data_IF_193217750965
#
_entry.id   IF_193217750965
#
_cell.length_a   1.000
_cell.length_b   1.000
_cell.length_c   1.000
_cell.angle_alpha   90.00
_cell.angle_beta   90.00
_cell.angle_gamma   90.00
#
_symmetry.space_group_name_H-M   'P 1'
#
loop_
_entity.id
_entity.type
_entity.pdbx_description
1 polymer ?
#
# COMPACT_ATOMS: atom_id res chain seq x y z
N UNK A 1 -6.00 2.63 -18.60
CA UNK A 1 -7.29 1.94 -17.62
C UNK A 1 -7.96 3.43 -17.60
N UNK A 2 -9.07 3.96 -18.60
CA UNK A 2 -9.96 4.61 -18.64
C UNK A 2 -11.57 4.57 -18.37
N UNK A 3 -11.50 3.96 -17.23
CA UNK A 3 -12.92 4.02 -15.73
C UNK A 3 -12.70 4.25 -14.97
N UNK A 4 -13.05 5.49 -14.40
CA UNK A 4 -12.37 5.85 -13.15
C UNK A 4 -13.12 4.93 -12.30
N UNK A 5 -14.42 4.24 -11.87
CA UNK A 5 -14.57 2.97 -11.50
C UNK A 5 -13.93 2.02 -11.11
N UNK A 6 -13.16 1.54 -12.18
CA UNK A 6 -12.44 0.39 -11.96
C UNK A 6 -10.84 0.68 -10.82
N UNK A 7 -10.57 1.89 -11.35
CA UNK A 7 -9.40 2.34 -10.04
C UNK A 7 -9.85 2.57 -8.82
N UNK A 8 -10.97 3.17 -8.54
CA UNK A 8 -11.70 3.51 -7.38
C UNK A 8 -12.00 2.09 -6.49
N UNK A 9 -12.97 1.08 -7.48
CA UNK A 9 -12.77 -0.44 -6.75
C UNK A 9 -11.60 -1.13 -6.65
N UNK A 10 -10.46 -1.14 -7.35
CA UNK A 10 -9.33 -1.52 -7.39
C UNK A 10 -8.40 -1.14 -6.47
N UNK A 11 -8.58 0.25 -5.85
CA UNK A 11 -7.88 0.80 -4.94
C UNK A 11 -8.46 0.26 -3.28
N UNK A 12 -9.81 0.66 -3.58
CA UNK A 12 -10.69 -0.11 -2.33
C UNK A 12 -10.59 -1.28 -1.55
N UNK A 13 -10.20 -2.41 -3.07
CA UNK A 13 -9.91 -3.79 -2.58
C UNK A 13 -8.65 -3.87 -2.15
N UNK A 14 -7.70 -2.89 -3.01
CA UNK A 14 -6.17 -3.49 -2.40
C UNK A 14 -5.74 -2.31 -1.25
N UNK A 15 -6.94 -1.62 -0.66
CA UNK A 15 -6.74 -0.65 0.64
C UNK A 15 -7.01 -1.58 1.81
N UNK A 16 -8.52 -2.44 1.62
CA UNK A 16 -9.02 -3.67 2.35
C UNK A 16 -7.77 -4.64 2.38
N UNK A 17 -7.06 -5.15 1.92
CA UNK A 17 -5.89 -5.97 1.21
C UNK A 17 -4.66 -5.26 2.29
N UNK A 18 -4.46 -3.93 2.17
CA UNK A 18 -3.43 -3.57 3.44
C UNK A 18 -3.48 -3.16 4.51
N UNK A 19 -5.21 -3.58 5.04
CA UNK A 19 -5.88 -3.41 6.64
C UNK A 19 -5.59 -4.63 7.04
N UNK A 20 -6.03 -5.81 6.08
CA UNK A 20 -6.77 -7.27 6.78
C UNK A 20 -5.30 -8.27 7.02
N UNK A 21 -4.18 -7.90 5.66
CA UNK A 21 -2.92 -8.67 5.78
C UNK A 21 -2.10 -8.21 7.06
N UNK A 22 -1.83 -7.66 7.59
CA UNK A 22 -1.03 -7.41 8.93
C UNK A 22 -1.83 -7.80 9.60
N UNK A 23 -2.87 -8.00 9.86
CA UNK A 23 -3.92 -8.73 11.12
C UNK A 23 -3.75 -9.89 10.76
N UNK A 24 -3.95 -10.43 9.95
CA UNK A 24 -4.34 -12.20 9.78
C UNK A 24 -2.58 -12.77 10.20
N UNK A 25 -1.29 -11.93 9.77
CA UNK A 25 -0.01 -11.93 10.20
C UNK A 25 0.19 -12.00 11.72
N UNK A 26 -0.44 -11.32 12.67
CA UNK A 26 -0.63 -10.82 13.76
C UNK A 26 -1.65 -12.25 14.35
N UNK A 27 -2.67 -12.76 13.64
CA UNK A 27 -2.87 -14.10 14.50
C UNK A 27 -2.51 -15.76 13.69
N UNK A 28 -0.97 -15.68 12.80
CA UNK A 28 -0.79 -16.33 12.26
C UNK A 28 0.08 -17.57 13.62
N UNK A 29 0.41 -16.86 14.84
CA UNK A 29 1.33 -17.11 15.81
C UNK A 29 3.08 -16.89 15.67
N UNK A 30 3.18 -16.80 14.56
CA UNK A 30 4.61 -16.91 13.99
C UNK A 30 5.24 -15.84 15.12
N UNK A 31 6.78 -15.96 15.48
CA UNK A 31 7.69 -14.70 15.94
C UNK A 31 8.41 -13.43 14.87
N UNK A 32 7.87 -12.43 14.69
CA UNK A 32 8.19 -11.20 14.45
C UNK A 32 8.01 -11.53 12.84
N UNK A 33 6.62 -11.88 12.34
CA UNK A 33 6.20 -11.96 10.79
C UNK A 33 5.75 -10.48 10.33
N UNK A 34 5.81 -9.45 11.00
CA UNK A 34 5.75 -8.48 10.83
C UNK A 34 6.70 -7.80 10.08
N UNK A 35 7.77 -7.57 10.97
CA UNK A 35 9.06 -7.66 10.32
C UNK A 35 9.60 -8.09 9.21
N UNK A 36 9.27 -9.33 8.97
CA UNK A 36 9.90 -10.12 7.62
C UNK A 36 9.05 -9.95 6.56
N UNK A 37 7.63 -10.03 6.85
CA UNK A 37 6.84 -9.65 5.48
C UNK A 37 5.96 -8.22 5.20
N UNK A 38 6.40 -7.60 5.87
CA UNK A 38 6.16 -5.91 5.94
C UNK A 38 5.06 -6.03 5.11
N UNK A 39 3.65 -6.88 6.16
CA UNK A 39 2.51 -6.99 5.07
C UNK A 39 1.32 -6.11 5.13
N UNK A 40 1.90 -5.07 5.23
CA UNK A 40 0.90 -3.37 4.69
C UNK A 40 2.09 -2.87 3.63
N UNK A 41 3.30 -3.16 3.33
CA UNK A 41 3.85 -2.49 2.13
C UNK A 41 3.48 -3.45 0.98
N UNK A 42 3.45 -4.41 0.71
CA UNK A 42 3.14 -5.65 -0.24
C UNK A 42 1.76 -4.73 -0.76
N UNK A 43 0.60 -4.61 -0.40
CA UNK A 43 -0.17 -4.23 -1.08
C UNK A 43 -0.25 -2.78 -1.40
N UNK A 44 0.36 -1.87 -1.02
CA UNK A 44 0.41 -0.51 -1.27
C UNK A 44 1.01 -0.13 -2.46
N UNK A 45 2.64 -0.98 -2.33
CA UNK A 45 3.71 -1.23 -3.43
C UNK A 45 2.40 -1.54 -5.19
N UNK A 46 1.64 -2.61 -4.66
CA UNK A 46 1.17 -3.45 -5.79
C UNK A 46 -0.24 -2.37 -5.96
N UNK A 47 -0.60 -1.37 -5.58
CA UNK A 47 -1.38 -0.53 -5.47
C UNK A 47 -0.61 0.93 -7.11
N UNK A 48 0.59 0.85 -6.09
CA UNK A 48 1.30 1.73 -7.04
C UNK A 48 1.27 1.49 -8.53
N UNK A 49 1.88 -0.16 -8.62
CA UNK A 49 1.78 -0.76 -10.13
C UNK A 49 0.65 -0.68 -11.03
N UNK A 50 -0.46 -1.34 -10.27
CA UNK A 50 -1.63 -1.23 -10.69
C UNK A 50 -2.66 -0.07 -11.17
N UNK A 51 -2.89 1.07 -10.39
CA UNK A 51 -3.72 1.80 -10.37
C UNK A 51 -2.28 3.35 -10.58
N UNK A 52 -1.43 2.91 -10.28
CA UNK A 52 -1.02 4.20 -11.00
C UNK A 52 0.02 5.19 -9.73
N UNK A 53 0.92 6.17 -9.86
CA UNK A 53 1.59 6.83 -9.16
C UNK A 53 0.57 7.82 -7.97
N UNK A 54 -0.48 8.44 -8.96
CA UNK A 54 -1.17 8.62 -7.19
C UNK A 54 -1.78 8.62 -6.84
N UNK A 55 -2.62 7.56 -6.77
CA UNK A 55 -2.99 6.22 -6.43
C UNK A 55 -2.35 5.82 -5.12
N UNK A 56 -1.36 5.10 -5.94
CA UNK A 56 -0.30 4.50 -4.69
C UNK A 56 0.25 5.32 -3.90
N UNK A 57 0.42 6.59 -4.16
CA UNK A 57 0.93 7.49 -3.03
C UNK A 57 -0.27 7.64 -1.97
N UNK A 58 -1.37 8.34 -2.18
CA UNK A 58 -2.62 8.03 -1.66
C UNK A 58 -3.33 7.24 -0.73
N UNK A 59 -2.88 6.07 -1.24
CA UNK A 59 -2.94 4.93 -0.63
C UNK A 59 -1.85 4.31 0.22
N UNK A 60 -0.62 4.76 0.08
CA UNK A 60 0.37 4.74 1.04
C UNK A 60 0.29 5.59 2.38
N UNK A 61 -1.02 6.83 2.07
CA UNK A 61 -0.78 7.78 3.37
C UNK A 61 -1.98 7.06 4.00
N UNK A 62 -3.26 6.82 3.08
CA UNK A 62 -4.39 6.34 4.11
C UNK A 62 -4.04 4.99 4.53
N UNK A 63 -3.53 4.18 3.95
CA UNK A 63 -3.56 2.58 4.85
C UNK A 63 -2.97 2.71 5.81
N UNK A 64 -1.78 2.76 6.55
CA UNK A 64 -1.17 3.22 8.08
C UNK A 64 -2.30 3.87 8.36
N UNK A 65 -3.02 5.45 8.60
CA UNK A 65 -3.60 6.20 9.22
C UNK A 65 -4.85 5.25 9.40
N UNK A 66 -5.75 4.57 8.92
CA UNK A 66 -6.72 3.90 9.04
C UNK A 66 -6.76 2.49 9.57
N UNK A 67 -5.45 1.98 9.38
CA UNK A 67 -4.93 0.38 10.40
C UNK A 67 -4.66 1.32 12.15
N UNK A 68 -4.15 2.42 11.72
CA UNK A 68 -3.95 2.77 13.43
C UNK A 68 -5.01 3.19 13.97
N UNK A 69 -6.59 4.13 13.14
CA UNK A 69 -7.78 4.15 14.07
C UNK A 69 -8.15 2.83 13.90
N UNK A 70 -8.30 1.80 13.45
CA UNK A 70 -8.85 0.70 13.82
C UNK A 70 -8.17 -0.11 14.63
N UNK A 71 -7.16 -0.66 14.65
CA UNK A 71 -6.39 -1.41 15.27
C UNK A 71 -5.47 -0.57 16.58
N UNK A 72 -5.25 0.36 16.39
CA UNK A 72 -4.08 1.27 17.58
C UNK A 72 -2.70 0.66 17.04
N UNK A 73 -2.37 -0.25 15.95
CA UNK A 73 -1.47 -0.31 15.31
C UNK A 73 -0.93 0.48 13.95
N UNK A 74 -0.10 1.02 13.34
CA UNK A 74 1.49 1.12 14.00
C UNK A 74 1.39 1.87 15.14
N UNK A 75 2.36 1.34 16.06
CA UNK A 75 2.44 2.54 17.51
C UNK A 75 2.89 4.22 16.91
N UNK A 76 1.94 5.02 17.69
CA UNK A 76 2.01 6.48 17.22
C UNK A 76 3.06 7.34 16.76
N UNK A 77 4.87 6.52 17.50
CA UNK A 77 5.82 7.24 17.10
C UNK A 77 6.11 6.84 15.75
N UNK A 78 5.82 5.57 15.56
CA UNK A 78 6.13 5.25 14.15
C UNK A 78 5.20 5.45 12.86
N UNK A 79 4.11 5.78 13.28
CA UNK A 79 3.31 6.19 12.04
C UNK A 79 3.76 7.06 11.30
N UNK A 80 4.33 8.33 11.53
CA UNK A 80 4.57 9.25 10.56
C UNK A 80 5.76 8.73 9.66
N UNK A 81 6.88 8.24 10.48
CA UNK A 81 8.00 7.24 9.28
C UNK A 81 6.48 6.35 8.21
N UNK A 82 6.06 5.48 8.73
CA UNK A 82 5.63 4.47 8.04
C UNK A 82 4.47 5.28 6.60
N UNK A 83 3.85 6.56 7.27
CA UNK A 83 3.15 7.09 6.10
C UNK A 83 3.85 7.50 5.16
N UNK A 84 5.66 8.39 5.51
CA UNK A 84 6.36 8.67 4.46
C UNK A 84 6.89 7.41 3.46
N UNK A 85 7.65 6.40 4.12
CA UNK A 85 7.78 4.98 3.33
C UNK A 85 6.81 4.88 2.45
N UNK A 86 5.58 4.69 2.81
CA UNK A 86 4.71 3.52 1.99
C UNK A 86 4.10 4.72 1.13
N UNK A 87 4.19 5.85 1.06
CA UNK A 87 4.21 6.80 0.24
C UNK A 87 5.10 7.18 -1.05
N UNK A 88 5.90 6.73 -0.35
CA UNK A 88 7.22 7.24 -1.09
C UNK A 88 7.36 5.81 -1.98
N UNK A 89 6.99 4.86 -1.65
CA UNK A 89 7.04 3.11 -2.06
C UNK A 89 5.87 3.33 -3.30
N UNK A 90 4.31 3.82 -3.09
CA UNK A 90 3.55 3.64 -3.88
C UNK A 90 3.61 4.90 -4.88
N UNK A 91 4.21 5.77 -4.65
CA UNK A 91 4.31 6.83 -5.95
C UNK A 91 5.86 6.41 -6.42
N UNK A 92 7.00 5.73 -5.82
CA UNK A 92 8.28 5.53 -7.05
C UNK A 92 7.89 4.56 -7.84
N UNK A 93 6.93 3.08 -7.32
CA UNK A 93 6.94 2.59 -7.95
C UNK A 93 5.67 2.79 -8.95
N UNK A 94 4.37 3.64 -9.11
CA UNK A 94 3.46 3.79 -10.00
C UNK A 94 4.65 4.60 -10.97
N UNK A 95 5.80 5.91 -10.21
CA UNK A 95 6.40 6.48 -11.38
C UNK A 95 6.95 5.62 -12.12
N UNK A 96 7.34 4.47 -11.59
CA UNK A 96 8.84 3.45 -12.64
C UNK A 96 7.91 2.57 -13.54
N UNK A 97 6.88 1.83 -12.65
CA UNK A 97 6.16 1.37 -13.73
C UNK A 97 5.38 2.00 -15.22
N UNK A 98 4.85 3.25 -14.76
CA UNK A 98 4.42 4.09 -15.95
C UNK A 98 5.67 3.84 -17.07
N UNK A 99 6.79 4.54 -16.38
CA UNK A 99 7.70 4.96 -17.81
C UNK A 99 8.46 3.61 -18.01
N UNK A 100 8.26 2.57 -17.30
CA UNK A 100 9.20 1.46 -18.41
C UNK A 100 7.61 0.92 -18.95
N UNK A 101 6.42 0.63 -18.40
CA UNK A 101 5.06 0.62 -19.93
C UNK A 101 5.51 1.54 -20.72
N UNK A 102 5.65 2.81 -20.61
CA UNK A 102 5.62 3.87 -21.90
C UNK A 102 6.66 3.39 -22.78
N UNK A 103 7.51 3.12 -22.14
CA UNK A 103 9.20 2.47 -22.69
C UNK A 103 8.95 1.53 -23.93
N UNK A 104 7.69 0.11 -23.26
CA UNK A 104 7.99 -1.19 -23.81
C UNK A 104 7.17 -1.52 -24.82
N UNK A 105 6.45 -0.18 -25.55
CA UNK A 105 5.77 -0.18 -26.78
C UNK A 105 5.87 0.95 -27.80
N UNK A 106 6.96 0.99 -28.10
CA UNK A 106 7.31 1.50 -29.22
C UNK A 106 8.26 0.47 -30.02
#
# INVERSE_FOLDING_TARGET
>A
MKTGAKKITAGALLLAAALLLPQAFHFSGLPNPGQIFLPMHIPVFLAGFIIGPAYGAVLGIISPVLSFLFTNMPQIQRLPFMVVELTFYGFSCGLLYNRLKDKKFG
#
